data_IF_350619157036
#
_entry.id   IF_350619157036
#
_cell.length_a   1.000
_cell.length_b   1.000
_cell.length_c   1.000
_cell.angle_alpha   90.00
_cell.angle_beta   90.00
_cell.angle_gamma   90.00
#
_symmetry.space_group_name_H-M   'P 1'
#
loop_
_entity.id
_entity.type
_entity.pdbx_description
1 polymer ?
#
# COMPACT_ATOMS: atom_id res chain seq x y z
N UNK A 1 -9.94 15.39 -17.01
CA UNK A 1 -8.51 15.48 -16.52
C UNK A 1 -9.03 15.33 -15.12
N UNK A 2 -8.05 15.10 -14.36
CA UNK A 2 -7.92 14.99 -12.80
C UNK A 2 -8.21 16.36 -12.49
N UNK A 3 -8.96 16.31 -11.27
CA UNK A 3 -8.95 18.24 -10.73
C UNK A 3 -7.55 18.12 -9.64
N UNK A 4 -6.69 18.82 -10.04
CA UNK A 4 -5.42 18.67 -9.25
C UNK A 4 -5.95 19.39 -7.97
N UNK A 5 -6.89 20.52 -7.87
CA UNK A 5 -6.69 21.40 -6.73
C UNK A 5 -7.34 20.46 -5.47
N UNK A 6 -8.64 19.81 -5.50
CA UNK A 6 -9.46 18.42 -4.84
C UNK A 6 -8.06 18.34 -4.40
N UNK A 7 -6.99 17.08 -5.22
CA UNK A 7 -6.10 16.03 -4.82
C UNK A 7 -5.76 16.79 -3.94
N UNK A 8 -4.96 18.34 -3.99
CA UNK A 8 -3.55 18.74 -3.49
C UNK A 8 -4.78 18.95 -1.79
N UNK A 9 -5.49 19.76 -1.87
CA UNK A 9 -6.51 19.56 -0.14
C UNK A 9 -7.26 18.38 0.14
N UNK A 10 -7.31 17.24 -0.83
CA UNK A 10 -7.72 15.73 0.26
C UNK A 10 -6.04 15.46 0.57
N UNK A 11 -4.99 15.65 -0.06
CA UNK A 11 -3.61 15.53 0.63
C UNK A 11 -3.14 16.18 1.71
N UNK A 12 -3.28 17.62 1.68
CA UNK A 12 -3.38 17.98 3.18
C UNK A 12 -4.19 17.72 3.98
N UNK A 13 -5.71 17.16 3.71
CA UNK A 13 -6.58 16.47 4.59
C UNK A 13 -6.19 15.75 5.06
N UNK A 14 -5.48 14.29 4.13
CA UNK A 14 -5.07 12.94 5.09
C UNK A 14 -3.81 13.12 5.53
N UNK A 15 -3.01 13.66 5.44
CA UNK A 15 -2.01 14.39 6.54
C UNK A 15 -2.27 14.51 7.71
N UNK A 16 -3.48 15.84 7.86
CA UNK A 16 -4.32 16.03 9.26
C UNK A 16 -4.89 14.69 9.78
N UNK A 17 -5.32 14.07 9.17
CA UNK A 17 -5.97 12.58 9.85
C UNK A 17 -4.92 11.92 9.73
N UNK A 18 -3.79 11.27 9.55
CA UNK A 18 -2.51 10.76 9.97
C UNK A 18 -1.94 11.17 11.30
N UNK A 19 -1.43 12.72 11.19
CA UNK A 19 -1.18 13.40 12.66
C UNK A 19 -2.67 12.82 14.12
N UNK A 20 -3.36 13.55 13.78
CA UNK A 20 -4.58 13.26 14.65
C UNK A 20 -4.46 11.70 15.20
N UNK A 21 -4.88 10.44 14.16
CA UNK A 21 -4.71 8.94 14.55
C UNK A 21 -3.37 9.29 15.63
N UNK A 22 -2.10 9.11 15.10
CA UNK A 22 -0.90 8.80 16.24
C UNK A 22 -1.26 9.47 16.98
N UNK A 23 -1.12 10.65 17.18
CA UNK A 23 -1.28 11.69 18.45
C UNK A 23 -2.31 11.44 19.03
N UNK A 24 -3.65 10.53 18.96
CA UNK A 24 -4.98 10.40 19.92
C UNK A 24 -4.55 9.20 20.97
N UNK A 25 -3.57 8.24 20.37
CA UNK A 25 -3.22 6.93 20.59
C UNK A 25 -1.49 7.04 21.22
N UNK A 26 -0.74 8.11 21.24
CA UNK A 26 0.30 8.17 21.31
C UNK A 26 1.21 6.94 20.71
N UNK A 27 1.01 6.39 19.75
CA UNK A 27 1.81 5.46 18.88
C UNK A 27 0.78 5.08 17.39
N UNK A 28 1.93 4.82 16.78
CA UNK A 28 1.90 4.45 15.22
C UNK A 28 3.14 4.83 14.39
N UNK A 29 2.51 5.11 13.29
CA UNK A 29 4.06 5.93 12.22
C UNK A 29 3.86 6.52 11.47
N UNK A 30 3.85 8.18 11.61
CA UNK A 30 3.74 8.96 10.59
C UNK A 30 4.46 9.37 9.51
N UNK A 31 5.88 9.00 9.78
CA UNK A 31 6.81 9.54 8.50
C UNK A 31 6.37 8.70 7.49
N UNK A 32 6.40 7.65 7.52
CA UNK A 32 6.08 6.65 5.70
C UNK A 32 4.44 7.02 5.46
N UNK A 33 3.23 7.13 6.63
CA UNK A 33 2.43 7.35 6.11
C UNK A 33 1.87 9.09 5.29
N UNK A 34 2.92 10.16 5.94
CA UNK A 34 3.16 11.25 5.25
C UNK A 34 3.69 11.13 4.10
N UNK A 35 4.81 10.52 3.99
CA UNK A 35 5.38 10.32 2.53
C UNK A 35 4.66 10.08 1.39
N UNK A 36 3.82 8.91 1.93
CA UNK A 36 3.23 8.12 0.66
C UNK A 36 1.86 8.89 0.27
N UNK A 37 1.87 10.16 1.12
CA UNK A 37 0.19 10.38 1.04
C UNK A 37 -0.70 11.03 -0.51
N UNK A 38 0.69 11.47 -1.59
CA UNK A 38 0.36 11.59 -2.87
C UNK A 38 -0.01 10.72 -3.72
N UNK A 39 0.78 9.87 -3.48
CA UNK A 39 0.36 8.25 -3.76
C UNK A 39 -0.73 7.93 -3.31
N UNK A 40 -1.32 7.43 -2.70
CA UNK A 40 -2.19 7.43 -1.98
C UNK A 40 -3.72 7.87 -2.45
N UNK A 41 -3.30 9.17 -2.34
CA UNK A 41 -4.45 10.26 -3.05
C UNK A 41 -4.90 10.02 -4.63
N UNK A 42 -3.96 10.17 -5.32
CA UNK A 42 -3.77 9.89 -6.83
C UNK A 42 -4.33 8.29 -7.31
N UNK A 43 -3.94 7.05 -6.19
CA UNK A 43 -4.23 6.07 -6.65
C UNK A 43 -5.65 5.65 -6.99
N UNK A 44 -5.94 6.08 -5.33
CA UNK A 44 -7.69 5.89 -4.56
C UNK A 44 -8.80 6.59 -5.30
N UNK A 45 -8.36 7.83 -5.96
CA UNK A 45 -9.23 9.04 -6.44
C UNK A 45 -9.14 8.71 -8.14
N UNK A 46 -8.11 8.97 -8.69
CA UNK A 46 -8.23 9.27 -9.86
C UNK A 46 -8.04 7.77 -11.19
N UNK A 47 -7.09 6.71 -10.78
CA UNK A 47 -6.29 5.87 -10.98
C UNK A 47 -6.70 4.21 -10.93
N UNK A 48 -7.26 3.87 -9.91
CA UNK A 48 -7.94 2.76 -9.78
C UNK A 48 -9.35 2.56 -10.20
N UNK A 49 -9.70 1.78 -11.80
CA UNK A 49 -11.22 1.17 -11.58
C UNK A 49 -11.58 0.42 -10.29
N UNK A 50 -12.65 1.33 -9.68
CA UNK A 50 -12.96 0.43 -8.22
C UNK A 50 -14.30 0.49 -8.52
N UNK A 51 -15.19 -0.52 -7.53
CA UNK A 51 -16.44 -0.57 -7.60
C UNK A 51 -16.73 0.20 -6.60
N UNK A 52 -18.16 0.63 -5.98
CA UNK A 52 -18.62 1.19 -5.23
C UNK A 52 -18.62 0.32 -4.37
N UNK A 53 -18.88 0.40 -2.97
CA UNK A 53 -18.27 -0.83 -1.15
C UNK A 53 -17.32 -1.43 -1.82
N UNK A 54 -17.25 -2.69 -1.05
CA UNK A 54 -16.10 -3.67 -1.27
C UNK A 54 -16.88 -4.97 -1.01
N UNK A 55 -16.13 -5.61 -1.73
CA UNK A 55 -16.10 -6.78 -2.04
C UNK A 55 -14.92 -7.74 -1.74
N UNK A 56 -14.83 -8.35 -0.81
CA UNK A 56 -13.54 -9.46 -0.66
C UNK A 56 -12.73 -9.97 -1.58
N UNK A 57 -13.57 -10.85 -2.37
CA UNK A 57 -13.01 -11.29 -3.85
C UNK A 57 -12.63 -10.47 -4.78
N UNK A 58 -12.95 -8.87 -4.96
CA UNK A 58 -12.31 -7.79 -5.45
C UNK A 58 -12.69 -8.30 -7.52
N UNK A 59 -13.74 -9.19 -7.83
CA UNK A 59 -13.84 -9.35 -9.19
C UNK A 59 -14.68 -7.88 -9.84
N UNK A 60 -13.66 -8.15 -11.34
CA UNK A 60 -13.85 -6.79 -12.23
C UNK A 60 -13.59 -5.46 -11.50
N UNK A 61 -12.75 -5.48 -10.90
CA UNK A 61 -12.08 -3.73 -10.14
C UNK A 61 -10.93 -4.31 -9.98
N UNK A 62 -9.85 -3.00 -9.61
CA UNK A 62 -8.38 -3.26 -9.37
C UNK A 62 -8.09 -2.91 -7.85
N UNK A 63 -7.64 -3.79 -7.46
CA UNK A 63 -7.24 -4.24 -5.99
C UNK A 63 -6.33 -3.60 -5.74
N UNK A 64 -6.25 -3.30 -4.09
CA UNK A 64 -4.13 -2.57 -3.78
C UNK A 64 -4.18 -3.70 -2.35
N UNK A 65 -3.10 -3.46 -2.12
CA UNK A 65 -2.13 -4.30 -0.81
C UNK A 65 -1.47 -3.72 -0.45
N UNK A 66 -1.67 -3.26 0.82
CA UNK A 66 -0.53 -2.51 1.81
C UNK A 66 0.74 -3.56 2.16
N UNK A 67 2.06 -3.42 2.00
CA UNK A 67 2.84 -4.90 2.40
C UNK A 67 3.41 -4.42 3.46
N UNK A 68 4.00 -3.02 3.58
CA UNK A 68 4.78 -2.19 5.20
C UNK A 68 3.39 -1.93 5.42
N UNK A 69 2.63 -2.30 6.38
CA UNK A 69 1.52 -2.44 7.12
C UNK A 69 1.54 -1.22 7.73
N UNK A 70 2.84 -0.72 8.52
CA UNK A 70 2.58 0.00 9.58
C UNK A 70 2.43 1.27 9.13
N UNK A 71 2.63 1.66 7.95
CA UNK A 71 1.91 3.13 7.30
C UNK A 71 0.22 2.86 7.70
N UNK A 72 -0.41 2.15 8.22
CA UNK A 72 -1.79 1.80 8.24
C UNK A 72 -2.48 3.30 8.24
N UNK A 73 -2.07 4.27 9.09
CA UNK A 73 -2.95 5.44 9.38
C UNK A 73 -3.17 5.94 7.93
N UNK A 74 -2.25 6.50 6.73
CA UNK A 74 -2.55 6.67 5.38
C UNK A 74 -3.68 5.96 4.53
N UNK A 75 -3.40 4.53 5.03
CA UNK A 75 -4.14 3.80 4.07
C UNK A 75 -5.52 3.78 4.76
N UNK A 76 -5.79 3.74 6.13
CA UNK A 76 -7.13 4.36 6.53
C UNK A 76 -8.15 5.50 6.37
N UNK A 77 -7.20 6.36 6.10
CA UNK A 77 -7.51 7.67 6.06
C UNK A 77 -8.01 7.89 4.57
N UNK A 78 -7.93 7.28 3.55
CA UNK A 78 -8.04 6.79 2.13
C UNK A 78 -8.70 6.32 2.23
N UNK A 79 -9.14 5.06 2.35
CA UNK A 79 -10.15 4.14 2.45
C UNK A 79 -11.77 5.32 2.76
N UNK A 80 -11.23 5.33 4.17
CA UNK A 80 -12.29 6.57 4.88
C UNK A 80 -12.91 7.75 3.64
N UNK A 81 -11.93 8.02 3.14
CA UNK A 81 -12.68 8.99 2.38
C UNK A 81 -12.89 8.79 0.86
N UNK A 82 -12.87 7.58 0.30
CA UNK A 82 -12.99 6.81 -0.78
C UNK A 82 -14.07 5.73 -0.53
N UNK A 83 -14.74 5.94 0.51
CA UNK A 83 -16.56 5.08 1.35
C UNK A 83 -16.35 4.26 1.49
N UNK A 84 -15.08 3.30 1.80
CA UNK A 84 -15.10 2.02 2.30
C UNK A 84 -16.15 1.80 3.74
N UNK A 85 -15.83 3.06 4.61
CA UNK A 85 -16.24 3.09 6.24
C UNK A 85 -16.25 4.62 6.63
N UNK A 86 -17.15 5.25 7.25
CA UNK A 86 -17.34 6.54 7.97
C UNK A 86 -15.94 7.13 8.34
N UNK A 87 -16.09 8.73 8.26
CA UNK A 87 -14.45 9.21 8.52
C UNK A 87 -14.68 9.18 10.31
N UNK A 88 -15.69 9.27 10.99
CA UNK A 88 -15.48 9.48 12.36
C UNK A 88 -15.00 7.78 13.03
N UNK A 89 -14.52 6.91 12.19
CA UNK A 89 -14.12 5.49 12.41
C UNK A 89 -13.06 5.85 12.79
N UNK A 90 -12.09 6.70 11.95
CA UNK A 90 -10.52 7.27 12.56
C UNK A 90 -10.27 7.57 13.42
N UNK A 91 -11.06 8.04 14.42
CA UNK A 91 -11.20 8.39 15.95
C UNK A 91 -10.98 7.25 16.43
N UNK A 92 -10.87 5.97 16.17
CA UNK A 92 -10.38 4.66 16.60
C UNK A 92 -9.17 4.09 17.10
N UNK A 93 -8.49 4.75 15.73
CA UNK A 93 -7.28 3.84 15.65
C UNK A 93 -6.79 3.62 16.79
N UNK A 94 -6.12 2.40 16.73
CA UNK A 94 -5.52 1.34 17.43
C UNK A 94 -6.45 1.16 19.48
N UNK A 95 -7.41 2.04 19.18
CA UNK A 95 -8.09 1.61 20.61
C UNK A 95 -9.05 0.11 20.45
N UNK A 96 -8.81 -0.16 21.45
CA UNK A 96 -9.56 -1.48 21.96
C UNK A 96 -10.70 -1.93 20.88
N UNK A 97 -11.41 -2.44 20.59
CA UNK A 97 -12.30 -3.20 20.11
C UNK A 97 -12.73 -1.91 18.64
N UNK A 98 -11.43 -1.51 18.52
CA UNK A 98 -12.06 -0.88 16.98
C UNK A 98 -11.46 -1.92 15.59
N UNK A 99 -12.21 -1.30 14.71
CA UNK A 99 -11.62 -1.83 13.15
C UNK A 99 -10.19 -1.46 12.41
N UNK A 100 -9.65 -0.44 13.10
CA UNK A 100 -8.65 0.55 12.31
C UNK A 100 -7.47 0.04 13.34
N UNK A 101 -6.74 -0.99 13.35
CA UNK A 101 -6.22 -2.31 13.84
C UNK A 101 -4.49 -1.17 13.16
N UNK A 102 -3.61 -1.52 15.03
CA UNK A 102 -2.00 -1.06 14.26
C UNK A 102 -1.64 -1.24 13.49
N UNK A 103 -2.28 -2.41 12.62
CA UNK A 103 -1.29 -3.11 11.29
C UNK A 103 -2.68 -3.41 10.48
N UNK A 104 -3.04 -3.36 9.28
CA UNK A 104 -4.30 -3.73 8.64
C UNK A 104 -4.62 -5.15 8.94
N UNK A 105 -5.69 -5.78 9.52
CA UNK A 105 -6.13 -7.22 9.54
C UNK A 105 -7.66 -7.30 9.46
N UNK A 106 -7.94 -8.47 8.50
CA UNK A 106 -9.13 -8.81 7.88
C UNK A 106 -9.95 -8.59 9.06
N UNK A 107 -9.82 -9.68 10.43
CA UNK A 107 -10.38 -10.26 11.25
C UNK A 107 -11.48 -9.24 11.52
N UNK A 108 -11.62 -7.94 11.92
CA UNK A 108 -12.00 -6.89 12.17
C UNK A 108 -13.09 -6.42 11.19
N UNK A 109 -12.94 -7.06 10.19
CA UNK A 109 -14.37 -6.73 8.71
C UNK A 109 -13.78 -5.62 8.63
N UNK A 110 -12.98 -4.50 8.61
CA UNK A 110 -12.50 -2.91 7.72
C UNK A 110 -12.75 -3.05 6.20
N UNK A 111 -13.86 -2.54 5.62
CA UNK A 111 -14.07 -2.39 3.79
C UNK A 111 -12.83 -1.98 3.38
N UNK A 112 -12.09 -2.52 2.11
CA UNK A 112 -10.95 -2.63 1.52
C UNK A 112 -9.56 -2.65 2.26
N UNK A 113 -9.50 -3.79 3.40
CA UNK A 113 -8.78 -4.47 4.14
C UNK A 113 -8.36 -5.92 3.19
N UNK A 114 -7.90 -6.64 2.45
CA UNK A 114 -8.03 -8.14 1.77
C UNK A 114 -6.96 -8.83 2.60
N UNK A 115 -5.47 -8.25 3.26
CA UNK A 115 -4.75 -9.10 4.33
C UNK A 115 -4.73 -8.41 5.07
N UNK A 116 -4.39 -9.47 6.12
CA UNK A 116 -3.61 -8.92 7.63
C UNK A 116 -2.08 -8.28 6.61
N UNK A 117 -1.42 -7.88 6.87
CA UNK A 117 0.22 -7.00 6.95
C UNK A 117 0.87 -6.39 8.49
N UNK A 118 1.73 -6.06 8.30
CA UNK A 118 2.63 -5.74 9.53
C UNK A 118 3.82 -6.64 9.51
N UNK A 119 3.86 -7.68 9.16
CA UNK A 119 4.65 -8.98 9.32
C UNK A 119 5.54 -8.39 7.66
N UNK A 120 6.42 -7.88 7.46
CA UNK A 120 6.99 -6.81 6.21
C UNK A 120 7.58 -7.79 5.26
N UNK A 121 7.56 -7.96 4.07
CA UNK A 121 7.57 -8.96 2.63
C UNK A 121 6.74 -9.64 2.17
N UNK A 122 5.81 -9.65 3.05
CA UNK A 122 4.68 -11.07 2.27
C UNK A 122 3.51 -10.07 1.36
N UNK A 123 3.10 -8.88 1.43
CA UNK A 123 2.86 -8.27 1.03
C UNK A 123 2.93 -8.62 -0.67
N UNK A 124 3.54 -8.47 -1.55
CA UNK A 124 4.23 -8.70 -3.28
C UNK A 124 3.50 -10.22 -3.16
N UNK A 125 3.92 -11.14 -1.89
CA UNK A 125 3.59 -12.85 -2.63
C UNK A 125 2.24 -12.40 -2.68
N UNK A 126 1.74 -11.98 -1.80
CA UNK A 126 0.04 -11.62 -1.92
C UNK A 126 -0.44 -11.53 -3.21
N UNK A 127 -0.08 -10.36 -3.21
CA UNK A 127 -0.16 -9.72 -4.59
C UNK A 127 -0.67 -10.23 -6.00
N UNK A 128 0.81 -11.05 -6.15
CA UNK A 128 0.78 -12.25 -7.06
C UNK A 128 -0.15 -13.57 -7.09
N UNK A 129 -0.62 -13.84 -6.33
CA UNK A 129 -1.58 -14.98 -6.06
C UNK A 129 -2.91 -14.02 -6.92
N UNK A 130 -2.85 -13.12 -6.11
CA UNK A 130 -4.68 -12.13 -7.06
C UNK A 130 -4.82 -11.93 -8.20
N UNK A 131 -2.86 -11.30 -8.68
CA UNK A 131 -2.92 -11.33 -10.48
C UNK A 131 -3.00 -12.48 -11.10
N UNK A 132 -2.54 -13.41 -10.79
CA UNK A 132 -2.59 -14.72 -11.05
C UNK A 132 -4.27 -15.04 -11.53
N UNK A 133 -4.77 -15.29 -10.55
CA UNK A 133 -6.18 -15.37 -10.33
C UNK A 133 -7.08 -14.48 -10.65
N UNK A 134 -6.87 -13.70 -11.22
CA UNK A 134 -7.32 -12.08 -12.27
C UNK A 134 -7.29 -12.91 -13.61
N UNK A 135 -6.25 -12.87 -13.88
CA UNK A 135 -5.77 -13.59 -15.18
C UNK A 135 -6.50 -15.03 -15.49
N UNK A 136 -6.47 -16.02 -14.41
CA UNK A 136 -7.07 -17.36 -14.59
C UNK A 136 -8.71 -16.87 -14.96
N UNK A 137 -9.06 -16.33 -14.48
CA UNK A 137 -10.67 -15.67 -14.32
C UNK A 137 -11.24 -14.48 -15.59
N UNK A 138 -9.47 -14.31 -16.36
CA UNK A 138 -9.97 -13.50 -17.69
C UNK A 138 -10.64 -11.76 -17.31
N UNK A 139 -10.27 -11.64 -16.11
CA UNK A 139 -10.10 -10.63 -15.29
C UNK A 139 -9.34 -9.50 -15.78
N UNK A 140 -9.35 -8.02 -16.63
CA UNK A 140 -8.46 -7.64 -17.36
C UNK A 140 -7.43 -6.70 -15.76
N UNK A 141 -8.55 -6.36 -14.59
CA UNK A 141 -8.15 -5.10 -14.04
C UNK A 141 -6.13 -5.61 -13.39
N UNK A 142 -5.62 -4.64 -12.03
CA UNK A 142 -4.64 -4.34 -12.20
C UNK A 142 -4.92 -4.70 -10.80
N UNK A 143 -3.70 -5.42 -10.26
CA UNK A 143 -3.28 -5.68 -8.87
C UNK A 143 -1.81 -4.74 -8.72
N UNK A 144 -2.16 -3.72 -7.20
CA UNK A 144 -1.23 -2.64 -6.71
C UNK A 144 -0.95 -3.28 -5.62
N UNK A 145 0.71 -2.81 -5.35
CA UNK A 145 0.89 -3.26 -3.66
C UNK A 145 1.87 -1.65 -3.76
N UNK A 146 2.24 -1.77 -2.63
CA UNK A 146 2.95 -0.72 -1.98
C UNK A 146 3.61 -1.47 -0.79
N UNK A 147 5.37 -1.72 -0.91
CA UNK A 147 6.17 -1.46 -0.12
C UNK A 147 7.18 -0.85 0.26
N UNK A 148 7.98 -0.88 1.46
CA UNK A 148 8.83 0.24 1.62
C UNK A 148 10.12 -0.33 1.48
N UNK A 149 11.26 0.05 1.43
CA UNK A 149 12.84 0.28 1.00
C UNK A 149 13.32 -0.71 1.84
N UNK A 150 13.26 -0.07 2.94
CA UNK A 150 13.93 -1.39 4.07
C UNK A 150 13.15 -2.31 3.74
N UNK A 151 11.55 -2.71 3.64
CA UNK A 151 11.25 -3.84 3.58
C UNK A 151 11.91 -4.67 2.44
N UNK A 152 11.98 -4.19 1.54
CA UNK A 152 12.89 -5.21 0.37
C UNK A 152 14.17 -6.02 0.96
N UNK A 153 14.52 -5.57 2.22
CA UNK A 153 15.64 -6.43 2.53
C UNK A 153 14.89 -7.70 2.77
N UNK A 154 13.91 -7.87 2.98
CA UNK A 154 13.46 -9.48 3.54
C UNK A 154 13.45 -10.20 2.17
N UNK A 155 14.05 -11.28 1.91
CA UNK A 155 14.29 -12.28 0.88
C UNK A 155 12.78 -12.86 0.21
N UNK A 156 12.14 -13.01 1.21
CA UNK A 156 10.76 -13.16 0.56
C UNK A 156 9.79 -12.04 -0.87
N UNK A 157 10.40 -10.98 -0.91
CA UNK A 157 9.71 -10.26 -1.85
C UNK A 157 11.03 -10.67 -3.46
N UNK A 158 12.03 -10.71 -2.95
CA UNK A 158 12.93 -11.28 -4.18
C UNK A 158 12.00 -12.56 -4.62
N UNK A 159 11.85 -13.49 -3.86
CA UNK A 159 11.50 -14.65 -4.56
C UNK A 159 10.52 -14.50 -5.34
N UNK A 160 9.39 -13.69 -4.98
CA UNK A 160 7.60 -12.97 -5.03
C UNK A 160 8.80 -12.30 -6.28
N UNK A 161 9.55 -11.29 -6.62
CA UNK A 161 9.72 -11.01 -7.99
C UNK A 161 9.86 -11.20 -8.63
N UNK A 162 10.90 -12.38 -8.38
CA UNK A 162 11.54 -13.41 -9.36
C UNK A 162 10.35 -14.41 -10.06
N UNK A 163 8.99 -14.69 -9.39
CA UNK A 163 8.36 -15.63 -9.37
C UNK A 163 7.31 -15.14 -10.29
N UNK A 164 7.22 -13.57 -9.93
CA UNK A 164 6.56 -12.79 -11.25
C UNK A 164 6.69 -12.71 -12.53
N UNK A 165 7.83 -12.14 -12.74
CA UNK A 165 8.71 -12.23 -14.16
C UNK A 165 8.89 -13.71 -14.76
N UNK A 166 9.19 -14.70 -13.97
CA UNK A 166 9.11 -15.88 -14.48
C UNK A 166 8.01 -16.41 -14.90
N UNK A 167 6.78 -16.35 -14.51
CA UNK A 167 5.45 -16.77 -14.42
C UNK A 167 4.63 -15.68 -15.44
N UNK A 168 5.13 -14.75 -16.15
CA UNK A 168 4.80 -13.25 -16.59
C UNK A 168 3.33 -12.78 -16.12
N UNK A 169 3.41 -12.56 -15.26
CA UNK A 169 2.30 -11.94 -14.33
C UNK A 169 2.29 -10.00 -14.45
N UNK A 170 1.88 -9.91 -15.71
CA UNK A 170 2.07 -8.53 -16.08
C UNK A 170 0.96 -7.74 -15.84
N UNK A 171 -0.55 -7.66 -14.94
CA UNK A 171 -1.30 -7.51 -14.63
C UNK A 171 -1.04 -6.84 -12.52
N UNK A 172 0.27 -6.87 -12.44
CA UNK A 172 1.24 -6.23 -11.14
C UNK A 172 1.95 -5.41 -11.52
N UNK A 173 1.23 -4.03 -10.39
CA UNK A 173 2.21 -2.77 -10.17
C UNK A 173 2.75 -3.58 -9.01
N UNK A 174 3.98 -3.06 -8.48
CA UNK A 174 4.65 -3.27 -7.21
C UNK A 174 5.07 -1.57 -7.34
N UNK A 175 4.97 -0.97 -6.43
CA UNK A 175 5.52 0.68 -5.87
C UNK A 175 6.61 0.42 -4.79
N UNK A 176 7.77 0.77 -5.11
CA UNK A 176 8.03 1.16 -3.24
C UNK A 176 8.50 2.39 -2.94
N UNK A 177 8.11 2.59 -1.80
CA UNK A 177 7.92 3.83 -1.14
C UNK A 177 10.10 3.69 -0.72
N UNK A 178 10.56 4.47 -1.73
CA UNK A 178 12.22 5.01 -1.64
C UNK A 178 12.40 6.11 -1.08
N UNK A 179 11.65 6.15 0.38
CA UNK A 179 12.47 7.31 1.07
C UNK A 179 13.91 7.45 2.04
N UNK A 180 14.64 6.16 1.84
CA UNK A 180 15.76 6.20 2.68
C UNK A 180 15.87 5.75 4.16
N UNK A 181 14.82 5.37 4.44
CA UNK A 181 14.66 5.42 6.49
C UNK A 181 14.08 3.89 6.82
N UNK A 182 14.88 3.55 7.85
CA UNK A 182 14.04 2.54 8.28
C UNK A 182 14.73 2.86 9.94
N UNK A 183 13.93 1.79 10.69
CA UNK A 183 13.78 1.61 12.32
C UNK A 183 15.15 2.58 12.66
N UNK A 184 16.62 1.37 12.77
CA UNK A 184 18.03 1.95 13.12
C UNK A 184 18.58 3.02 12.39
N UNK A 185 18.29 3.90 11.60
CA UNK A 185 18.32 5.09 10.74
C UNK A 185 18.26 4.74 9.36
N UNK A 186 19.18 5.33 8.25
CA UNK A 186 19.09 5.49 6.71
C UNK A 186 19.32 3.70 6.35
N UNK A 187 18.72 3.60 5.37
CA UNK A 187 18.77 2.05 4.90
C UNK A 187 20.45 2.04 4.17
N UNK A 188 20.75 3.04 3.43
CA UNK A 188 22.35 2.66 3.45
C UNK A 188 23.50 3.12 4.20
N UNK A 189 23.14 3.15 5.50
CA UNK A 189 24.04 2.85 6.53
C UNK A 189 24.05 1.69 7.34
N UNK A 190 22.44 1.38 7.27
CA UNK A 190 22.01 -0.10 8.17
C UNK A 190 22.33 -1.52 7.44
N UNK A 191 21.85 -0.93 5.96
CA UNK A 191 21.92 -2.34 4.98
C UNK A 191 21.64 -1.67 3.37
N UNK A 192 22.79 -0.95 2.83
CA UNK A 192 22.53 -0.64 1.47
C UNK A 192 21.86 -1.47 0.53
N UNK A 193 21.01 -1.23 -0.45
CA UNK A 193 20.45 -2.23 -1.28
C UNK A 193 20.99 -1.94 -2.72
N UNK A 194 21.87 -0.62 -2.80
CA UNK A 194 22.70 -0.49 -4.13
C UNK A 194 21.30 -0.21 -4.97
N UNK A 195 22.06 0.16 -6.19
CA UNK A 195 20.70 0.07 -7.00
C UNK A 195 19.64 -0.83 -7.48
N UNK A 196 18.29 -0.14 -6.63
CA UNK A 196 17.29 -0.62 -6.88
C UNK A 196 16.79 -1.62 -8.17
N UNK A 197 16.77 -0.31 -8.92
CA UNK A 197 16.57 -0.22 -10.33
C UNK A 197 17.04 -1.79 -10.96
N UNK A 198 18.56 -1.32 -11.40
CA UNK A 198 19.00 -2.55 -12.00
C UNK A 198 18.86 -4.00 -11.20
N UNK A 199 18.45 -4.34 -9.70
CA UNK A 199 18.27 -5.26 -9.14
C UNK A 199 16.38 -5.75 -9.50
N UNK A 200 15.77 -5.10 -9.73
CA UNK A 200 14.14 -5.08 -10.36
C UNK A 200 14.22 -5.96 -11.95
N UNK A 201 15.23 -5.07 -12.99
CA UNK A 201 15.17 -5.05 -13.88
C UNK A 201 15.89 -6.25 -14.16
N UNK A 202 16.95 -6.79 -13.80
CA UNK A 202 17.61 -8.03 -13.41
C UNK A 202 17.26 -9.30 -13.09
N UNK A 203 15.77 -9.03 -12.48
CA UNK A 203 14.81 -10.05 -12.08
C UNK A 203 13.44 -9.98 -13.55
N UNK A 204 13.93 -9.10 -14.23
CA UNK A 204 12.86 -8.92 -15.47
C UNK A 204 11.67 -8.11 -15.13
N UNK A 205 11.72 -6.98 -14.60
CA UNK A 205 10.74 -6.09 -14.20
C UNK A 205 11.00 -4.63 -14.86
N UNK A 206 10.15 -3.98 -15.33
CA UNK A 206 9.96 -2.90 -16.08
C UNK A 206 9.55 -1.88 -15.21
N UNK A 207 11.15 -0.63 -14.74
CA UNK A 207 11.07 0.11 -13.39
C UNK A 207 10.72 1.36 -14.11
N UNK A 208 9.84 2.31 -13.73
CA UNK A 208 9.94 3.45 -13.83
C UNK A 208 10.14 4.60 -12.47
N UNK A 209 11.25 5.23 -12.61
CA UNK A 209 11.41 5.95 -11.46
C UNK A 209 10.24 7.64 -12.06
N UNK A 210 9.78 7.52 -10.33
CA UNK A 210 9.09 8.60 -10.38
C UNK A 210 9.96 9.58 -9.05
N UNK A 211 9.84 11.43 -10.54
CA UNK A 211 10.44 11.91 -9.33
C UNK A 211 9.85 13.04 -9.45
N UNK A 212 9.95 13.83 -8.20
CA UNK A 212 9.12 14.53 -7.73
C UNK A 212 9.46 16.31 -9.27
#
# INVERSE_FOLDING_TARGET
MPDINYLNDLVTQVRRDILRQVHKVNSGHPGGSLGCTEFFVALFQELMDRKDGFDMDGKNEDIFFLSNGHISPVFYSVLARSGYFPLEELNTFRLINSRLQGHPATHEGLPGIRIASGSLGQGISVSIGAASTKKLNNDLHIVYTLCGDGELQEGQNWEAIMYAAGNKVDNLIVTVDYNGQQIDGAVNTILPMGNLRAKFEAFGWDVVDIKE
#
